data_IF_151763749998
#
_entry.id   IF_151763749998
#
_cell.length_a   1.000
_cell.length_b   1.000
_cell.length_c   1.000
_cell.angle_alpha   90.00
_cell.angle_beta   90.00
_cell.angle_gamma   90.00
#
_symmetry.space_group_name_H-M   'P 1'
#
loop_
_entity.id
_entity.type
_entity.pdbx_description
1 polymer ?
#
# COMPACT_ATOMS: atom_id res chain seq x y z
N UNK A 1 -10.20 15.21 -25.10
CA UNK A 1 -10.83 16.04 -23.90
C UNK A 1 -9.70 16.49 -22.84
N UNK A 2 -9.44 17.52 -22.24
CA UNK A 2 -8.72 18.13 -21.38
C UNK A 2 -8.62 17.10 -19.98
N UNK A 3 -7.28 17.68 -20.04
CA UNK A 3 -7.16 16.84 -17.73
C UNK A 3 -8.03 17.92 -17.04
N UNK A 4 -8.70 17.39 -15.92
CA UNK A 4 -9.09 17.64 -14.99
C UNK A 4 -9.19 17.38 -13.14
N UNK A 5 -8.66 17.68 -12.48
CA UNK A 5 -8.01 17.28 -11.04
C UNK A 5 -9.36 16.97 -10.74
N UNK A 6 -10.94 17.27 -10.91
CA UNK A 6 -11.69 16.94 -10.33
C UNK A 6 -12.37 15.60 -10.43
N UNK A 7 -12.28 15.42 -12.03
CA UNK A 7 -12.98 13.78 -12.00
C UNK A 7 -11.85 12.81 -11.28
N UNK A 8 -10.70 12.99 -10.66
CA UNK A 8 -9.81 12.78 -9.95
C UNK A 8 -10.14 12.35 -8.65
N UNK A 9 -10.80 13.46 -7.99
CA UNK A 9 -11.01 13.17 -6.64
C UNK A 9 -12.47 12.49 -6.83
N UNK A 10 -13.31 12.78 -7.80
CA UNK A 10 -14.62 11.92 -7.96
C UNK A 10 -14.75 10.86 -8.19
N UNK A 11 -13.89 10.44 -8.80
CA UNK A 11 -13.07 8.82 -8.62
C UNK A 11 -13.18 8.25 -7.16
N UNK A 12 -12.65 8.55 -6.37
CA UNK A 12 -12.50 8.20 -4.97
C UNK A 12 -14.01 8.43 -4.45
N UNK A 13 -14.79 9.35 -4.79
CA UNK A 13 -16.30 9.57 -3.79
C UNK A 13 -17.05 8.21 -5.01
N UNK A 14 -16.76 8.10 -6.13
CA UNK A 14 -17.10 6.95 -6.66
C UNK A 14 -16.96 5.85 -6.26
N UNK A 15 -15.62 5.36 -6.28
CA UNK A 15 -14.97 4.27 -5.83
C UNK A 15 -16.05 3.86 -4.32
N UNK A 16 -15.97 4.79 -3.54
CA UNK A 16 -16.73 4.74 -2.07
C UNK A 16 -18.27 4.54 -2.53
N UNK A 17 -18.87 5.17 -3.24
CA UNK A 17 -20.23 4.75 -3.58
C UNK A 17 -20.46 3.12 -4.12
N UNK A 18 -19.53 2.84 -4.91
CA UNK A 18 -19.59 1.26 -5.62
C UNK A 18 -19.13 0.16 -4.79
N UNK A 19 -18.42 0.49 -3.80
CA UNK A 19 -18.40 -0.87 -2.69
C UNK A 19 -19.44 -0.70 -1.29
N UNK A 20 -20.41 0.13 -1.36
CA UNK A 20 -21.16 -0.11 -0.64
C UNK A 20 -22.57 -0.83 -1.23
N UNK A 21 -22.15 -1.36 -2.21
CA UNK A 21 -23.16 -2.64 -3.54
C UNK A 21 -23.43 -3.79 -2.79
N UNK A 22 -24.11 -4.40 -2.41
CA UNK A 22 -24.59 -5.82 -1.90
C UNK A 22 -23.75 -6.60 -2.25
N UNK A 23 -23.14 -6.60 -4.03
CA UNK A 23 -22.79 -7.48 -4.56
C UNK A 23 -21.07 -7.84 -4.85
N UNK A 24 -20.92 -6.07 -4.48
CA UNK A 24 -19.46 -6.06 -4.02
C UNK A 24 -18.55 -6.61 -2.46
N UNK A 25 -19.28 -6.56 -1.50
CA UNK A 25 -19.07 -6.94 -0.18
C UNK A 25 -18.55 -8.35 0.26
N UNK A 26 -18.80 -9.08 -0.42
CA UNK A 26 -18.26 -10.29 0.26
C UNK A 26 -16.51 -10.14 -0.60
N UNK A 27 -15.94 -9.47 -1.51
CA UNK A 27 -14.73 -9.02 -2.05
C UNK A 27 -14.14 -8.05 -1.37
N UNK A 28 -14.51 -7.39 -0.42
CA UNK A 28 -14.32 -6.82 0.46
C UNK A 28 -14.23 -7.22 2.16
N UNK A 29 -14.64 -7.83 2.21
CA UNK A 29 -14.93 -8.77 3.84
C UNK A 29 -13.68 -9.96 3.99
N UNK A 30 -13.98 -10.70 2.44
CA UNK A 30 -12.86 -11.89 2.43
C UNK A 30 -11.20 -11.39 3.18
N UNK A 31 -10.82 -10.21 2.29
CA UNK A 31 -9.47 -9.94 2.59
C UNK A 31 -8.97 -9.23 4.18
N UNK A 32 -10.07 -8.30 4.40
CA UNK A 32 -10.40 -7.89 5.38
C UNK A 32 -10.20 -9.40 6.73
N UNK A 33 -10.81 -10.11 6.94
CA UNK A 33 -10.64 -11.56 7.53
C UNK A 33 -9.45 -12.37 7.06
N UNK A 34 -8.94 -12.40 6.07
CA UNK A 34 -7.69 -12.55 6.20
C UNK A 34 -6.45 -12.10 6.84
N UNK A 35 -6.36 -10.70 6.56
CA UNK A 35 -5.66 -10.31 7.10
C UNK A 35 -6.19 -10.02 8.66
N UNK A 36 -7.15 -10.06 9.05
CA UNK A 36 -7.20 -10.31 10.67
C UNK A 36 -6.68 -11.44 11.23
N UNK A 37 -6.79 -12.69 10.29
CA UNK A 37 -6.34 -14.28 10.81
C UNK A 37 -4.52 -14.14 10.35
N UNK A 38 -4.19 -13.33 9.51
CA UNK A 38 -2.70 -13.44 9.71
C UNK A 38 -1.99 -12.06 10.52
N UNK A 39 -2.79 -11.06 11.05
CA UNK A 39 -2.68 -10.27 11.92
C UNK A 39 -2.35 -11.28 13.37
N UNK A 40 -3.04 -12.15 13.59
CA UNK A 40 -3.51 -12.82 14.71
C UNK A 40 -2.32 -13.93 15.20
N UNK A 41 -2.11 -14.62 13.44
CA UNK A 41 -0.61 -15.36 13.40
C UNK A 41 0.38 -15.24 13.79
N UNK A 42 0.68 -13.82 12.85
CA UNK A 42 2.17 -13.34 12.68
C UNK A 42 1.74 -12.74 14.42
N UNK A 43 1.32 -11.89 14.47
CA UNK A 43 1.30 -11.32 15.85
C UNK A 43 1.55 -12.35 17.12
N UNK A 44 1.09 -13.02 17.45
CA UNK A 44 1.10 -14.50 18.12
C UNK A 44 2.53 -15.07 18.32
N UNK A 45 2.98 -15.11 17.06
CA UNK A 45 4.38 -15.81 16.58
C UNK A 45 5.04 -14.76 17.43
N UNK A 46 5.39 -13.41 16.94
CA UNK A 46 6.31 -12.22 17.10
C UNK A 46 6.22 -11.84 18.73
N UNK A 47 5.02 -12.15 19.52
CA UNK A 47 4.93 -12.08 20.96
C UNK A 47 5.78 -13.36 22.00
N UNK A 48 5.60 -14.49 20.83
CA UNK A 48 7.00 -16.01 21.34
C UNK A 48 8.05 -15.25 21.06
N UNK A 49 8.43 -14.52 20.06
CA UNK A 49 9.57 -14.05 19.97
C UNK A 49 10.28 -12.76 21.24
N UNK A 50 9.10 -12.21 21.49
CA UNK A 50 9.24 -10.97 22.55
C UNK A 50 9.90 -11.76 23.76
N UNK A 51 9.80 -12.91 24.28
CA UNK A 51 10.68 -13.42 25.23
C UNK A 51 11.32 -13.29 25.10
N UNK A 52 12.32 -13.89 24.37
CA UNK A 52 13.84 -14.12 23.81
C UNK A 52 14.58 -12.89 23.99
N UNK A 53 13.75 -11.52 23.24
CA UNK A 53 14.14 -10.53 23.73
C UNK A 53 14.22 -9.53 25.16
N UNK A 54 12.85 -9.90 25.36
CA UNK A 54 13.32 -9.75 27.07
C UNK A 54 14.53 -10.60 28.09
N UNK A 55 14.52 -11.74 27.77
CA UNK A 55 15.76 -12.09 28.50
C UNK A 55 17.22 -11.67 28.19
N UNK A 56 16.80 -11.34 27.03
CA UNK A 56 18.53 -10.39 26.38
C UNK A 56 18.87 -9.74 26.63
N UNK A 57 17.58 -8.31 26.37
CA UNK A 57 17.66 -7.15 27.88
C UNK A 57 17.66 -7.55 29.02
N UNK A 58 17.32 -7.98 29.78
CA UNK A 58 17.44 -8.47 31.25
C UNK A 58 18.74 -8.84 31.26
N UNK A 59 19.35 -9.90 30.83
CA UNK A 59 20.98 -9.93 30.76
C UNK A 59 21.80 -8.69 30.44
N UNK A 60 21.42 -8.41 29.33
CA UNK A 60 22.82 -6.58 29.43
C UNK A 60 22.01 -5.99 30.55
N UNK A 61 20.96 -5.67 31.14
CA UNK A 61 20.64 -4.87 32.48
C UNK A 61 20.72 -5.60 33.88
N UNK A 62 21.24 -6.87 33.67
CA UNK A 62 21.57 -7.70 35.35
C UNK A 62 23.03 -7.60 35.39
N UNK A 63 23.43 -6.83 35.99
CA UNK A 63 24.70 -6.89 36.72
C UNK A 63 24.15 -6.35 38.41
N UNK A 64 25.22 -7.66 39.10
CA UNK A 64 25.06 -7.16 40.60
C UNK A 64 25.89 -5.74 40.98
N UNK A 65 24.76 -5.72 41.89
CA UNK A 65 25.84 -3.84 42.91
C UNK A 65 27.14 -4.42 43.49
N UNK A 66 28.19 -3.65 43.44
CA UNK A 66 29.43 -3.84 43.87
C UNK A 66 28.77 -3.38 45.81
N UNK A 67 28.78 -4.83 46.59
CA UNK A 67 28.87 -4.01 47.65
C UNK A 67 29.79 -3.43 48.66
N UNK A 68 29.87 -2.40 48.82
CA UNK A 68 31.29 -1.88 49.51
C UNK A 68 31.18 -1.25 50.45
N UNK A 69 30.51 -1.89 51.66
CA UNK A 69 30.37 -2.26 53.13
C UNK A 69 31.56 -2.38 53.75
N UNK A 70 32.22 -2.90 53.67
CA UNK A 70 33.59 -3.29 54.17
C UNK A 70 35.00 -3.00 53.75
N UNK A 71 35.09 -1.91 52.88
CA UNK A 71 35.71 -1.11 51.97
C UNK A 71 36.61 -0.23 52.47
N UNK A 72 37.83 -0.49 52.12
CA UNK A 72 38.85 0.95 52.98
C UNK A 72 38.27 2.39 51.90
N UNK A 73 39.13 3.34 52.67
CA UNK A 73 38.66 4.87 52.27
C UNK A 73 39.23 4.72 50.64
N UNK A 74 40.49 4.20 50.63
CA UNK A 74 40.68 4.36 49.40
C UNK A 74 40.12 3.38 48.14
N UNK A 75 39.92 2.52 48.56
CA UNK A 75 38.67 1.02 47.73
C UNK A 75 37.23 1.84 47.84
N UNK A 76 37.01 2.57 48.73
CA UNK A 76 35.20 3.10 48.53
C UNK A 76 35.55 3.91 47.15
N UNK A 77 36.97 5.14 47.21
CA UNK A 77 36.78 5.88 45.99
C UNK A 77 36.65 5.39 44.60
N UNK A 78 37.36 4.27 44.95
CA UNK A 78 37.67 3.42 42.96
C UNK A 78 36.35 3.05 42.75
N UNK A 79 35.41 2.06 43.79
CA UNK A 79 34.25 1.87 43.94
C UNK A 79 33.23 2.83 43.46
N UNK A 80 33.05 3.91 44.02
CA UNK A 80 32.00 5.36 43.57
C UNK A 80 32.46 5.74 42.00
N UNK A 81 33.66 5.26 41.90
CA UNK A 81 34.22 5.75 40.31
C UNK A 81 33.85 4.74 39.27
N UNK A 82 33.93 3.43 39.93
CA UNK A 82 33.05 2.32 38.85
C UNK A 82 31.74 2.48 38.89
N UNK A 83 31.17 2.97 39.99
CA UNK A 83 29.50 2.69 40.29
C UNK A 83 28.82 4.28 39.31
N UNK A 84 29.49 5.24 39.56
CA UNK A 84 29.34 6.03 38.90
C UNK A 84 29.33 5.98 36.91
N UNK A 85 30.45 4.77 36.58
CA UNK A 85 31.03 4.64 35.06
C UNK A 85 30.14 3.64 34.65
N UNK A 86 29.68 2.52 35.74
CA UNK A 86 28.30 1.51 35.64
C UNK A 86 26.85 2.11 35.68
N UNK A 87 27.08 3.44 36.11
CA UNK A 87 25.63 3.77 35.74
C UNK A 87 24.91 4.89 34.13
N UNK A 88 26.78 5.22 33.79
CA UNK A 88 26.47 6.03 32.55
C UNK A 88 26.55 4.47 31.59
N UNK A 89 27.02 3.44 31.73
CA UNK A 89 26.74 2.54 30.79
C UNK A 89 25.08 1.74 30.98
N UNK A 90 24.44 1.45 32.07
CA UNK A 90 22.83 1.42 32.44
C UNK A 90 22.42 2.62 31.30
N UNK A 91 22.55 3.44 31.94
CA UNK A 91 21.62 4.56 30.89
C UNK A 91 21.77 4.47 30.04
N UNK A 92 23.49 4.13 28.96
CA UNK A 92 23.20 3.77 27.84
C UNK A 92 22.69 2.85 27.51
N UNK A 93 23.11 1.58 28.06
CA UNK A 93 22.19 0.00 27.95
C UNK A 93 20.57 0.55 27.45
N UNK A 94 19.98 1.09 28.45
CA UNK A 94 18.66 1.16 28.46
C UNK A 94 18.27 2.00 26.99
N UNK A 95 18.88 3.38 26.75
CA UNK A 95 18.84 3.07 25.57
C UNK A 95 18.92 2.57 24.69
N UNK A 96 19.70 2.05 24.30
CA UNK A 96 20.07 1.16 23.09
C UNK A 96 18.56 -0.18 23.48
N UNK A 97 18.43 -0.59 24.40
CA UNK A 97 17.42 -1.93 24.90
C UNK A 97 15.90 -1.34 23.77
N UNK A 98 15.96 0.47 24.02
CA UNK A 98 15.21 0.74 23.88
C UNK A 98 15.02 1.17 22.13
N UNK A 99 16.01 1.44 21.63
CA UNK A 99 16.11 1.69 20.41
C UNK A 99 16.43 -0.15 19.57
N UNK A 100 16.59 -1.18 19.99
CA UNK A 100 16.01 -2.25 19.78
C UNK A 100 14.72 -2.66 19.75
N UNK A 101 13.78 -2.28 20.83
CA UNK A 101 13.01 -2.78 20.90
C UNK A 101 12.01 -1.64 19.56
N UNK A 102 12.32 -0.56 19.58
CA UNK A 102 11.77 0.17 18.26
C UNK A 102 12.26 -0.15 17.40
N UNK A 103 13.42 -0.70 16.91
CA UNK A 103 13.61 -1.33 15.70
C UNK A 103 12.80 -1.95 15.21
N UNK A 104 12.62 -3.42 16.49
CA UNK A 104 12.02 -4.49 16.39
C UNK A 104 10.98 -4.10 16.12
N UNK A 105 10.22 -3.36 16.46
CA UNK A 105 8.51 -3.33 15.74
C UNK A 105 8.52 -2.55 14.57
N UNK A 106 9.30 -1.64 14.20
CA UNK A 106 9.74 -0.97 12.88
C UNK A 106 9.48 -2.01 11.90
N UNK A 107 10.39 -2.95 12.07
CA UNK A 107 11.01 -4.03 11.22
C UNK A 107 9.62 -5.27 11.03
N UNK A 108 9.28 -5.33 12.31
CA UNK A 108 7.84 -5.93 12.58
C UNK A 108 6.51 -5.57 11.39
N UNK A 109 6.47 -4.11 11.79
CA UNK A 109 5.43 -3.67 11.04
C UNK A 109 5.45 -3.36 9.62
N UNK A 110 6.65 -3.01 9.39
CA UNK A 110 6.88 -3.10 7.67
C UNK A 110 6.85 -4.28 6.74
N UNK A 111 7.32 -5.44 7.68
CA UNK A 111 7.60 -6.73 6.79
C UNK A 111 5.50 -7.18 7.24
N UNK A 112 5.46 -7.11 7.97
CA UNK A 112 3.76 -7.19 8.25
C UNK A 112 2.77 -6.54 7.07
N UNK A 113 2.94 -5.16 7.19
CA UNK A 113 2.56 -4.02 5.64
C UNK A 113 2.73 -4.60 4.52
N UNK A 114 4.17 -5.35 3.94
CA UNK A 114 4.45 -5.85 2.64
C UNK A 114 4.10 -7.33 2.82
N UNK A 115 3.91 -8.12 3.93
CA UNK A 115 3.06 -9.09 3.31
C UNK A 115 1.75 -9.19 2.89
N UNK A 116 1.39 -8.30 3.72
CA UNK A 116 -0.09 -8.18 3.85
C UNK A 116 -0.85 -7.22 2.55
N UNK A 117 -0.51 -6.29 2.14
CA UNK A 117 0.06 -5.70 0.86
C UNK A 117 -0.11 -6.96 -0.47
N UNK A 118 1.11 -8.24 -0.12
CA UNK A 118 1.23 -8.70 -1.49
C UNK A 118 0.44 -10.21 -1.21
N UNK A 119 -0.50 -10.17 0.26
CA UNK A 119 -1.53 -11.24 -0.26
C UNK A 119 -2.37 -10.74 -0.39
N UNK A 120 -3.22 -9.18 -0.28
CA UNK A 120 -4.33 -8.65 -0.54
C UNK A 120 -4.48 -8.16 -2.34
N UNK A 121 -3.32 -8.31 -2.57
CA UNK A 121 -2.88 -8.03 -4.10
C UNK A 121 -3.96 -8.80 -4.97
N UNK A 122 -4.14 -10.21 -5.62
CA UNK A 122 -5.06 -10.83 -6.12
C UNK A 122 -6.56 -10.68 -5.55
N UNK A 123 -7.24 -10.44 -4.70
CA UNK A 123 -8.07 -10.20 -4.19
C UNK A 123 -8.46 -8.45 -4.51
N UNK A 124 -7.78 -7.50 -4.61
CA UNK A 124 -8.05 -5.99 -5.46
C UNK A 124 -7.95 -6.25 -6.77
N UNK A 125 -7.18 -7.35 -7.42
CA UNK A 125 -7.39 -7.99 -9.46
C UNK A 125 -9.12 -7.90 -9.12
N UNK A 126 -9.40 -9.06 -8.22
CA UNK A 126 -10.98 -9.67 -8.38
C UNK A 126 -11.57 -8.69 -8.38
N UNK A 127 -11.85 -7.90 -7.09
CA UNK A 127 -12.71 -6.55 -6.92
C UNK A 127 -12.41 -5.78 -8.45
N UNK A 128 -11.39 -5.13 -8.62
CA UNK A 128 -11.49 -4.69 -10.07
C UNK A 128 -12.37 -5.00 -11.41
N UNK A 129 -11.87 -6.62 -11.20
CA UNK A 129 -12.85 -6.94 -12.32
C UNK A 129 -14.61 -6.74 -12.28
N UNK A 130 -14.67 -7.32 -10.86
CA UNK A 130 -16.63 -7.10 -10.85
C UNK A 130 -16.62 -5.67 -10.63
N UNK A 131 -15.89 -5.08 -10.01
CA UNK A 131 -16.33 -3.58 -10.55
C UNK A 131 -16.06 -3.04 -11.59
N UNK A 132 -15.55 -3.64 -12.74
CA UNK A 132 -15.25 -3.34 -14.36
C UNK A 132 -16.88 -4.18 -14.87
N UNK A 133 -17.11 -5.37 -14.78
CA UNK A 133 -18.43 -5.78 -15.03
C UNK A 133 -19.60 -5.35 -14.77
N UNK A 134 -19.75 -4.52 -13.35
CA UNK A 134 -20.65 -3.95 -13.31
C UNK A 134 -20.98 -2.77 -13.45
N UNK A 135 -19.54 -1.95 -13.56
CA UNK A 135 -20.18 -0.60 -14.89
C UNK A 135 -20.27 -0.79 -16.30
N UNK A 136 -19.38 -1.96 -16.94
CA UNK A 136 -19.44 -1.81 -18.15
C UNK A 136 -20.73 -3.09 -19.06
N UNK A 137 -21.03 -4.09 -17.89
CA UNK A 137 -21.59 -5.01 -18.08
C UNK A 137 -20.64 -6.65 -18.72
N UNK A 138 -19.11 -6.12 -18.84
CA UNK A 138 -18.81 -7.09 -19.47
C UNK A 138 -17.79 -7.80 -18.14
N UNK A 139 -16.93 -8.46 -18.01
CA UNK A 139 -16.39 -9.40 -17.36
C UNK A 139 -14.77 -9.09 -18.18
N UNK A 140 -13.65 -8.79 -17.82
CA UNK A 140 -12.57 -8.95 -18.06
C UNK A 140 -12.46 -10.69 -18.39
N UNK A 141 -11.10 -10.81 -19.88
CA UNK A 141 -10.52 -12.06 -19.92
C UNK A 141 -10.41 -13.24 -18.54
N UNK A 142 -11.43 -14.22 -18.58
CA UNK A 142 -11.35 -14.93 -17.95
C UNK A 142 -9.68 -16.06 -17.69
N UNK A 143 -9.50 -16.02 -16.69
CA UNK A 143 -8.03 -16.41 -15.82
C UNK A 143 -8.33 -17.13 -14.83
N UNK A 144 -7.61 -18.74 -15.34
CA UNK A 144 -7.11 -19.62 -13.43
C UNK A 144 -7.12 -18.89 -12.54
N UNK A 145 -7.59 -19.11 -11.36
CA UNK A 145 -7.23 -18.36 -10.32
C UNK A 145 -6.03 -18.53 -9.53
N UNK A 146 -5.00 -19.70 -10.16
CA UNK A 146 -3.56 -20.03 -9.77
C UNK A 146 -2.71 -18.89 -10.50
N UNK A 147 -3.25 -18.93 -11.95
CA UNK A 147 -2.32 -17.96 -12.91
C UNK A 147 -2.37 -16.56 -12.68
N UNK A 148 -3.57 -16.45 -12.07
CA UNK A 148 -4.29 -14.76 -11.48
C UNK A 148 -3.09 -14.25 -10.23
N UNK A 149 -3.35 -15.59 -9.33
CA UNK A 149 -2.25 -15.17 -8.04
C UNK A 149 -0.83 -14.78 -8.48
N UNK A 150 -0.30 -15.58 -9.24
CA UNK A 150 1.22 -15.41 -9.88
C UNK A 150 1.45 -14.15 -10.46
N UNK A 151 0.50 -13.73 -11.82
CA UNK A 151 0.54 -12.55 -12.14
C UNK A 151 0.43 -11.34 -11.82
N UNK A 152 -0.82 -11.27 -10.64
CA UNK A 152 -1.07 -10.17 -9.73
C UNK A 152 0.49 -10.00 -8.53
N UNK A 153 0.56 -11.17 -8.18
CA UNK A 153 2.06 -11.01 -7.18
C UNK A 153 3.33 -10.47 -7.89
N UNK A 154 3.37 -11.05 -9.45
CA UNK A 154 4.28 -10.80 -10.32
C UNK A 154 4.30 -8.81 -10.88
N UNK A 155 3.00 -8.75 -10.67
CA UNK A 155 2.54 -7.32 -11.24
C UNK A 155 3.01 -6.49 -9.61
N UNK A 156 2.91 -6.61 -8.44
CA UNK A 156 3.08 -6.05 -7.71
C UNK A 156 4.57 -6.21 -6.96
N UNK A 157 5.73 -7.42 -7.22
CA UNK A 157 6.69 -7.24 -7.24
C UNK A 157 7.49 -5.75 -8.45
N UNK A 158 6.98 -5.55 -9.49
CA UNK A 158 7.10 -4.52 -10.56
C UNK A 158 6.78 -3.48 -9.89
N UNK A 159 5.91 -3.29 -9.54
CA UNK A 159 5.20 -1.75 -8.39
C UNK A 159 6.41 -1.39 -7.41
N UNK A 160 6.70 -2.51 -6.87
CA UNK A 160 7.44 -2.05 -5.48
C UNK A 160 8.89 -2.21 -6.01
N UNK A 161 9.25 -2.61 -6.94
CA UNK A 161 10.78 -2.11 -7.72
C UNK A 161 10.63 -1.24 -7.96
N UNK A 162 9.79 -0.36 -8.91
CA UNK A 162 9.26 1.18 -9.44
C UNK A 162 9.47 2.01 -8.13
N UNK A 163 8.63 1.81 -7.29
CA UNK A 163 8.69 2.45 -5.94
C UNK A 163 9.98 2.49 -5.18
N UNK A 164 10.57 1.75 -4.39
CA UNK A 164 11.85 1.38 -4.19
C UNK A 164 12.86 2.27 -4.82
N UNK A 165 13.18 1.88 -5.98
CA UNK A 165 14.11 2.65 -7.06
C UNK A 165 13.77 4.32 -7.22
N UNK A 166 12.58 4.80 -7.30
CA UNK A 166 12.91 6.34 -7.48
C UNK A 166 11.87 6.74 -6.18
N UNK A 167 11.96 5.83 -5.03
CA UNK A 167 11.78 6.71 -3.56
C UNK A 167 12.91 6.71 -3.20
N UNK A 168 14.46 6.05 -3.32
CA UNK A 168 15.73 5.99 -3.10
C UNK A 168 16.02 7.42 -3.95
N UNK A 169 15.65 7.66 -5.00
CA UNK A 169 15.97 8.54 -5.80
C UNK A 169 15.17 9.64 -5.06
N UNK A 170 14.32 10.44 -4.99
CA UNK A 170 13.37 10.99 -4.24
C UNK A 170 13.71 11.60 -3.16
N UNK A 171 13.96 10.07 -2.26
CA UNK A 171 14.76 10.74 -0.51
C UNK A 171 16.35 10.79 -0.50
N UNK A 172 17.00 11.06 -1.63
CA UNK A 172 18.48 11.36 -2.16
C UNK A 172 18.02 13.29 -2.16
N UNK A 173 16.97 13.44 -2.89
CA UNK A 173 16.44 14.69 -3.10
C UNK A 173 16.13 15.34 -2.22
N UNK A 174 15.26 14.77 -1.51
CA UNK A 174 14.78 15.33 -0.51
C UNK A 174 15.61 15.85 0.64
N UNK A 175 16.40 14.70 1.02
CA UNK A 175 17.44 15.21 1.75
C UNK A 175 18.46 16.25 1.70
N UNK A 176 19.09 16.09 0.20
CA UNK A 176 20.13 17.19 0.15
C UNK A 176 18.93 18.98 -0.34
N UNK A 177 17.99 18.40 -0.35
CA UNK A 177 17.13 19.90 -0.49
C UNK A 177 16.02 20.07 0.80
N UNK A 178 16.60 19.69 1.87
CA UNK A 178 16.04 19.57 3.16
C UNK A 178 16.59 20.72 4.19
N UNK A 179 17.25 21.88 3.82
CA UNK A 179 17.64 23.38 3.68
C UNK A 179 16.38 23.96 3.76
N UNK A 180 15.40 23.72 2.77
CA UNK A 180 14.34 24.15 2.86
C UNK A 180 13.38 23.12 3.13
N UNK A 181 11.91 23.50 3.64
CA UNK A 181 10.59 22.56 3.96
C UNK A 181 9.85 22.28 2.85
N UNK A 182 9.84 23.34 2.08
CA UNK A 182 8.65 23.43 1.02
C UNK A 182 9.12 22.44 -0.06
N UNK A 183 10.34 22.12 -0.56
CA UNK A 183 10.87 21.51 -1.75
C UNK A 183 10.67 19.68 -1.38
N UNK A 184 11.38 19.35 -0.58
CA UNK A 184 11.33 17.81 -0.05
C UNK A 184 9.05 17.86 0.15
N UNK A 185 8.76 18.82 0.89
CA UNK A 185 7.41 18.69 1.59
C UNK A 185 6.42 18.04 -0.21
N UNK A 186 6.77 19.52 -1.40
CA UNK A 186 5.88 19.17 -2.72
C UNK A 186 6.49 17.96 -3.19
N UNK A 187 7.52 17.96 -3.60
CA UNK A 187 8.42 16.87 -4.27
C UNK A 187 7.58 15.34 -3.71
N UNK A 188 7.68 15.02 -2.42
CA UNK A 188 7.49 13.70 -1.71
C UNK A 188 5.45 13.20 -1.91
N UNK A 189 4.98 14.61 -1.81
CA UNK A 189 3.78 14.58 -2.13
C UNK A 189 2.97 14.63 -3.46
N UNK A 190 3.79 15.14 -4.26
CA UNK A 190 3.48 14.45 -5.87
C UNK A 190 3.94 13.37 -6.25
N UNK A 191 4.98 12.98 -5.32
CA UNK A 191 5.44 11.32 -5.88
C UNK A 191 4.40 10.38 -4.97
N UNK A 192 3.96 10.62 -3.97
CA UNK A 192 2.92 9.95 -3.30
C UNK A 192 1.94 9.74 -3.95
N UNK A 193 1.28 10.89 -4.50
CA UNK A 193 0.07 10.92 -5.13
C UNK A 193 0.21 9.86 -6.48
N UNK A 194 1.32 10.28 -7.30
CA UNK A 194 1.58 9.45 -8.21
C UNK A 194 1.38 8.02 -8.26
N UNK A 195 2.37 7.52 -7.10
CA UNK A 195 2.33 6.00 -6.42
C UNK A 195 1.19 5.65 -6.31
N UNK A 196 -0.12 6.43 -5.48
CA UNK A 196 -0.75 5.90 -5.12
C UNK A 196 -1.90 5.73 -6.29
N UNK A 197 -2.08 6.60 -7.51
CA UNK A 197 -2.42 6.54 -8.88
C UNK A 197 -1.87 5.32 -9.84
N UNK A 198 -0.84 4.96 -9.73
CA UNK A 198 -0.46 4.02 -9.93
C UNK A 198 -0.74 2.39 -9.67
N UNK A 199 -0.72 3.12 -8.23
CA UNK A 199 -1.43 1.17 -7.56
C UNK A 199 -2.77 0.74 -7.61
N UNK A 200 -3.59 2.14 -8.15
CA UNK A 200 -4.74 1.06 -8.02
C UNK A 200 -5.44 1.30 -9.28
N UNK A 201 -4.78 2.25 -10.23
CA UNK A 201 -5.38 2.64 -11.73
C UNK A 201 -5.09 0.82 -12.62
N UNK A 202 -3.92 0.68 -11.65
CA UNK A 202 -3.11 -0.28 -12.32
C UNK A 202 -4.18 -1.73 -12.43
N UNK A 203 -4.95 -2.09 -11.61
CA UNK A 203 -6.29 -3.17 -11.38
C UNK A 203 -6.60 -3.61 -13.08
N UNK A 204 -7.12 -2.50 -13.53
CA UNK A 204 -8.21 -3.14 -14.39
C UNK A 204 -7.46 -3.18 -15.56
N UNK A 205 -5.69 -2.88 -15.72
CA UNK A 205 -4.94 -2.77 -16.77
C UNK A 205 -4.45 -4.29 -17.00
N UNK A 206 -3.96 -4.49 -15.27
CA UNK A 206 -3.22 -6.08 -15.19
C UNK A 206 -4.07 -6.90 -15.46
N UNK A 207 -5.27 -6.91 -14.97
CA UNK A 207 -6.70 -7.58 -15.60
C UNK A 207 -6.56 -7.96 -16.98
N UNK A 208 -6.59 -7.06 -17.89
CA UNK A 208 -6.56 -6.88 -19.23
C UNK A 208 -4.53 -7.47 -19.74
N UNK A 209 -4.07 -8.18 -18.82
CA UNK A 209 -2.57 -8.30 -18.88
C UNK A 209 -1.90 -7.81 -20.04
N UNK A 210 -2.35 -6.15 -19.48
CA UNK A 210 -1.24 -5.55 -20.17
C UNK A 210 0.30 -4.79 -19.78
N UNK A 211 1.15 -4.42 -20.38
CA UNK A 211 2.49 -4.32 -19.79
C UNK A 211 2.40 -2.62 -18.87
N UNK A 212 3.46 -3.11 -17.48
CA UNK A 212 3.61 -2.18 -16.79
C UNK A 212 4.17 -0.76 -17.25
N UNK A 213 4.60 -0.83 -18.44
CA UNK A 213 5.00 0.59 -19.22
C UNK A 213 3.71 1.26 -20.12
N UNK A 214 3.04 0.69 -20.34
CA UNK A 214 1.67 1.33 -20.91
C UNK A 214 0.58 1.87 -19.70
N UNK A 215 0.46 1.35 -18.59
CA UNK A 215 -0.02 2.44 -17.37
C UNK A 215 1.10 3.55 -17.42
N UNK A 216 1.91 3.54 -17.55
CA UNK A 216 2.38 5.01 -17.06
C UNK A 216 2.16 5.80 -18.37
N UNK A 217 2.25 5.40 -19.54
CA UNK A 217 1.96 6.37 -20.75
C UNK A 217 0.08 6.38 -20.72
N UNK A 218 -0.59 5.68 -19.61
CA UNK A 218 -1.77 5.97 -19.20
C UNK A 218 -1.97 7.13 -18.59
N UNK A 219 -1.55 7.00 -17.44
CA UNK A 219 -1.46 7.82 -16.33
C UNK A 219 -1.19 9.52 -16.55
N UNK A 220 -0.18 8.86 -17.66
CA UNK A 220 0.60 10.56 -17.93
C UNK A 220 -0.10 11.03 -19.37
N UNK A 221 -1.13 10.30 -19.79
CA UNK A 221 -1.74 11.11 -20.69
C UNK A 221 -3.18 12.16 -20.53
N UNK A 222 -3.39 11.58 -19.02
CA UNK A 222 -4.04 13.06 -17.72
C UNK A 222 -3.52 13.14 -16.52
N UNK A 223 -1.95 13.66 -16.81
CA UNK A 223 -1.30 14.13 -15.36
C UNK A 223 -2.12 14.71 -14.15
N UNK A 224 -3.00 15.87 -14.08
CA UNK A 224 -3.46 16.47 -13.33
C UNK A 224 -4.61 15.27 -12.84
N UNK A 225 -5.48 14.71 -13.60
CA UNK A 225 -6.63 14.32 -12.85
C UNK A 225 -6.07 12.80 -12.36
N UNK A 226 -4.74 12.05 -12.81
CA UNK A 226 -4.01 11.10 -12.04
C UNK A 226 -3.23 11.53 -10.53
N UNK A 227 -2.93 12.44 -10.93
CA UNK A 227 -2.32 13.21 -9.40
C UNK A 227 -3.28 13.64 -8.30
N UNK A 228 -4.87 14.06 -9.18
CA UNK A 228 -5.41 14.32 -8.29
C UNK A 228 -6.28 13.48 -7.33
N UNK A 229 -6.95 12.25 -8.17
CA UNK A 229 -6.78 11.08 -7.70
C UNK A 229 -5.97 10.41 -6.64
N UNK A 230 -5.07 9.87 -7.39
CA UNK A 230 -4.12 9.85 -6.37
C UNK A 230 -3.50 9.95 -4.93
N UNK A 231 -3.38 11.57 -5.07
CA UNK A 231 -4.12 12.40 -3.86
C UNK A 231 -4.78 12.79 -2.94
N UNK A 232 -5.77 12.58 -3.31
CA UNK A 232 -7.13 12.56 -2.47
C UNK A 232 -7.08 10.91 -2.14
N UNK A 233 -6.49 9.69 -2.27
CA UNK A 233 -6.16 8.70 -2.17
C UNK A 233 -5.19 8.71 -0.98
N UNK A 234 -4.00 9.39 -0.93
CA UNK A 234 -2.89 9.22 -0.08
C UNK A 234 -3.39 10.60 1.32
N UNK A 235 -4.69 11.64 0.97
CA UNK A 235 -5.44 12.15 2.47
C UNK A 235 -6.08 11.31 2.47
N UNK A 236 -7.01 10.56 2.01
CA UNK A 236 -7.62 9.64 2.96
C UNK A 236 -7.36 8.68 3.48
N UNK A 237 -6.01 8.15 3.53
CA UNK A 237 -5.28 7.08 4.34
C UNK A 237 -4.85 7.72 5.38
N UNK A 238 -4.82 9.46 5.61
CA UNK A 238 -4.51 9.84 6.73
C UNK A 238 -5.07 9.45 7.65
N UNK A 239 -6.63 9.66 6.99
CA UNK A 239 -7.42 9.02 8.49
C UNK A 239 -7.77 7.36 8.97
N UNK A 240 -7.34 7.44 10.43
CA UNK A 240 -6.95 5.86 10.66
C UNK A 240 -7.89 5.18 10.26
N UNK A 241 -8.97 5.86 10.72
CA UNK A 241 -10.61 5.07 10.80
C UNK A 241 -11.02 4.38 9.46
N UNK A 242 -10.57 6.02 8.72
CA UNK A 242 -11.17 5.35 7.44
C UNK A 242 -10.20 4.20 6.38
N UNK A 243 -8.88 4.68 6.58
CA UNK A 243 -7.67 4.01 6.22
C UNK A 243 -8.09 2.86 5.79
N UNK A 244 -8.57 1.71 6.44
CA UNK A 244 -9.68 0.41 6.29
C UNK A 244 -10.49 0.27 5.25
N UNK A 245 -11.18 1.37 4.87
CA UNK A 245 -11.82 1.15 3.46
C UNK A 245 -11.30 1.62 2.47
N UNK A 246 -10.44 2.90 2.77
CA UNK A 246 -9.83 3.51 1.39
C UNK A 246 -9.38 2.61 0.06
N UNK A 247 -8.67 1.02 0.76
CA UNK A 247 -8.00 0.53 -0.19
C UNK A 247 -9.08 -0.09 -1.35
N UNK A 248 -10.26 -0.58 -0.78
CA UNK A 248 -11.52 -1.03 -1.41
C UNK A 248 -11.78 -0.14 -2.50
N UNK A 249 -12.32 1.19 -1.57
CA UNK A 249 -13.04 2.20 -2.30
C UNK A 249 -11.95 2.82 -3.86
N UNK A 250 -10.41 2.82 -3.27
CA UNK A 250 -9.45 3.14 -3.97
C UNK A 250 -9.39 2.10 -5.26
N UNK A 251 -9.27 0.81 -4.99
CA UNK A 251 -9.56 0.08 -6.04
C UNK A 251 -10.83 0.18 -7.07
N UNK A 252 -11.83 0.18 -6.23
CA UNK A 252 -13.11 0.54 -7.14
C UNK A 252 -12.84 1.88 -7.93
N UNK A 253 -12.65 3.15 -6.98
CA UNK A 253 -12.10 3.97 -7.71
C UNK A 253 -11.22 4.30 -8.74
N UNK A 254 -10.28 3.56 -9.37
CA UNK A 254 -9.33 3.24 -9.85
C UNK A 254 -9.81 2.64 -11.25
N UNK A 255 -10.64 1.77 -10.96
CA UNK A 255 -11.31 1.30 -11.85
C UNK A 255 -12.24 1.97 -12.32
N UNK A 256 -13.30 2.55 -11.85
CA UNK A 256 -14.40 3.85 -12.61
C UNK A 256 -13.51 4.97 -13.21
N UNK A 257 -12.28 5.30 -12.88
CA UNK A 257 -11.23 6.28 -12.98
C UNK A 257 -10.91 5.86 -14.63
N UNK A 258 -10.42 4.54 -14.67
CA UNK A 258 -10.14 3.96 -16.21
C UNK A 258 -11.33 3.61 -17.18
N UNK A 259 -11.95 3.40 -16.83
CA UNK A 259 -13.61 3.31 -17.15
C UNK A 259 -14.07 4.39 -18.10
N UNK A 260 -14.48 5.26 -17.62
CA UNK A 260 -14.76 6.73 -17.52
C UNK A 260 -14.00 7.92 -18.25
N UNK A 261 -12.97 7.64 -17.84
CA UNK A 261 -11.26 8.86 -18.21
C UNK A 261 -10.62 8.58 -18.69
N UNK A 262 -9.64 7.74 -18.62
CA UNK A 262 -8.38 7.41 -18.70
C UNK A 262 -8.55 6.25 -20.33
N UNK A 263 -9.47 5.53 -20.40
CA UNK A 263 -9.26 4.98 -21.44
C UNK A 263 -9.88 5.58 -23.15
N UNK A 264 -9.33 5.28 -23.84
CA UNK A 264 -9.74 5.34 -25.29
C UNK A 264 -9.69 4.55 -26.72
N UNK A 265 -11.14 4.29 -27.33
CA UNK A 265 -10.24 3.30 -28.43
C UNK A 265 -9.39 2.76 -28.73
N UNK A 266 -9.12 1.62 -28.44
CA UNK A 266 -7.83 0.63 -28.73
C UNK A 266 -7.43 0.21 -27.83
N UNK A 267 -7.86 1.15 -26.50
CA UNK A 267 -7.22 0.71 -25.19
C UNK A 267 -8.19 -0.87 -24.58
N UNK A 268 -7.05 -1.35 -23.76
CA UNK A 268 -7.62 -2.66 -23.21
C UNK A 268 -9.38 -2.67 -23.23
N UNK A 269 -10.62 -3.60 -22.84
CA UNK A 269 -11.68 -3.62 -22.69
C UNK A 269 -12.42 -2.88 -23.48
N UNK A 270 -12.21 -1.98 -24.69
CA UNK A 270 -12.70 -0.97 -25.46
C UNK A 270 -13.26 -1.54 -26.87
N UNK A 271 -13.01 -2.78 -27.06
CA UNK A 271 -13.48 -3.64 -28.32
C UNK A 271 -14.76 -3.01 -28.30
N UNK A 272 -14.86 -2.30 -29.77
CA UNK A 272 -15.99 -1.54 -30.25
C UNK A 272 -16.99 -2.96 -30.92
N UNK A 273 -17.98 -3.00 -30.29
CA UNK A 273 -18.67 -3.89 -30.81
C UNK A 273 -19.59 -3.31 -32.08
N UNK A 274 -19.59 -4.29 -33.31
CA UNK A 274 -20.36 -3.87 -34.27
C UNK A 274 -21.82 -3.40 -34.32
N UNK A 275 -22.31 -2.29 -34.00
CA UNK A 275 -23.82 -1.55 -33.90
C UNK A 275 -24.14 -2.70 -34.68
N UNK A 276 -25.70 -2.95 -33.86
CA UNK A 276 -26.36 -3.75 -34.69
C UNK A 276 -27.21 -2.92 -35.66
N UNK A 277 -26.58 -3.05 -36.67
CA UNK A 277 -27.40 -2.44 -37.55
C UNK A 277 -28.91 -2.76 -37.85
N UNK A 278 -30.04 -1.73 -37.30
CA UNK A 278 -31.24 -2.22 -37.65
C UNK A 278 -31.47 -3.13 -39.00
N UNK A 279 -31.46 -4.21 -38.70
CA UNK A 279 -31.75 -5.25 -39.83
C UNK A 279 -33.01 -4.57 -40.72
N UNK A 280 -33.04 -3.97 -42.22
CA UNK A 280 -33.94 -3.56 -43.15
C UNK A 280 -34.76 -4.96 -43.49
N UNK A 281 -35.65 -5.36 -42.55
CA UNK A 281 -36.44 -6.17 -42.88
C UNK A 281 -37.13 -6.30 -44.79
N UNK A 282 -36.57 -6.18 -45.57
CA UNK A 282 -37.26 -6.36 -47.37
C UNK A 282 -38.49 -7.50 -46.44
N UNK A 283 -39.85 -6.60 -46.75
CA UNK A 283 -40.94 -7.37 -46.58
C UNK A 283 -41.35 -8.05 -47.91
N UNK A 284 -40.95 -9.15 -48.23
CA UNK A 284 -41.79 -9.98 -49.47
C UNK A 284 -43.05 -9.90 -49.61
N UNK A 285 -43.73 -9.21 -50.55
CA UNK A 285 -45.29 -9.47 -51.37
C UNK A 285 -44.82 -10.49 -51.44
N UNK A 286 -45.77 -11.48 -50.97
CA UNK A 286 -46.46 -12.96 -51.42
C UNK A 286 -47.65 -13.16 -51.28
N UNK A 287 -48.72 -12.62 -51.77
CA UNK A 287 -49.92 -12.97 -51.95
C UNK A 287 -51.00 -11.91 -51.83
#
# INVERSE_FOLDING_TARGET
MTSNPVHGINALVRGVHLITRRELRPFILVPLLINLVLFIIISGIMISQLGGLSDYIGSLLSHTPVDTENMSWWESIMANGAAWTASIFRWLAWIIAFLVLFLFFLIYGYLFGIITNIIAAPFNGILAEKVEELLTGKAPPAEPLLQMIWRTLGRELRKLGYFIFWGLIILLVATVTSWTIVIPALLTAVWGAWSMAIQYVDYPLDNHQRPFDELKKVLRRRKLTSLAFGGTVMLAKMVPIVNIFVMPAAVAGGTALWIERLRKEGDPGTDTFPTQQPGNSSGKSIT
#
